data_IF_201835828887
#
_entry.id   IF_201835828887
#
_cell.length_a   1.000
_cell.length_b   1.000
_cell.length_c   1.000
_cell.angle_alpha   90.00
_cell.angle_beta   90.00
_cell.angle_gamma   90.00
#
_symmetry.space_group_name_H-M   'P 1'
#
loop_
_entity.id
_entity.type
_entity.pdbx_description
1 polymer ?
#
# COMPACT_ATOMS: atom_id res chain seq x y z
N UNK A 1 -43.73 5.63 -14.63
CA UNK A 1 -43.07 5.40 -13.80
C UNK A 1 -42.78 5.22 -13.41
N UNK A 2 -42.47 5.19 -13.53
CA UNK A 2 -41.75 5.22 -12.74
C UNK A 2 -40.56 4.71 -12.44
N UNK A 3 -39.65 5.54 -12.07
CA UNK A 3 -39.24 5.95 -11.92
C UNK A 3 -38.55 5.57 -10.93
N UNK A 4 -38.58 5.69 -10.29
CA UNK A 4 -38.44 5.68 -9.39
C UNK A 4 -37.18 4.51 -9.46
N UNK A 5 -37.65 4.30 -9.87
CA UNK A 5 -36.89 3.33 -9.89
C UNK A 5 -35.88 3.66 -9.65
N UNK A 6 -34.74 4.17 -9.60
CA UNK A 6 -34.22 4.37 -9.21
C UNK A 6 -33.32 4.21 -8.82
N UNK A 7 -33.76 4.27 -8.21
CA UNK A 7 -33.48 4.26 -6.96
C UNK A 7 -32.55 4.09 -7.37
N UNK A 8 -32.01 3.56 -6.85
CA UNK A 8 -31.26 3.53 -6.05
C UNK A 8 -30.01 2.44 -6.46
N UNK A 9 -29.57 2.36 -7.75
CA UNK A 9 -28.49 1.80 -8.01
C UNK A 9 -27.23 2.52 -8.07
N UNK A 10 -27.62 3.88 -8.25
CA UNK A 10 -26.04 4.85 -7.30
C UNK A 10 -26.46 4.85 -6.43
N UNK A 11 -27.10 4.07 -5.40
CA UNK A 11 -26.67 3.77 -3.15
C UNK A 11 -25.96 2.54 -3.55
N UNK A 12 -25.87 1.60 -4.79
CA UNK A 12 -25.26 0.77 -4.22
C UNK A 12 -23.61 0.72 -4.51
N UNK A 13 -23.55 0.21 -3.59
CA UNK A 13 -21.91 0.84 -2.84
C UNK A 13 -21.06 -1.23 -2.81
N UNK A 14 -19.98 -1.14 -3.27
CA UNK A 14 -19.01 -2.50 -3.16
C UNK A 14 -17.65 -2.23 -3.14
N UNK A 15 -16.84 -2.97 -2.94
CA UNK A 15 -15.07 -2.70 -2.43
C UNK A 15 -14.47 -3.59 -3.21
N UNK A 16 -13.44 -3.32 -4.13
CA UNK A 16 -12.79 -4.54 -4.80
C UNK A 16 -11.37 -4.41 -4.35
N UNK A 17 -10.54 -5.80 -4.11
CA UNK A 17 -9.26 -5.88 -3.60
C UNK A 17 -8.43 -6.52 -4.58
N UNK A 18 -7.07 -5.90 -4.56
CA UNK A 18 -6.46 -6.49 -5.18
C UNK A 18 -5.19 -6.71 -4.66
N UNK A 19 -4.08 -7.96 -5.11
CA UNK A 19 -3.26 -8.34 -3.85
C UNK A 19 -1.97 -8.47 -5.20
N UNK A 20 -0.83 -7.87 -4.43
CA UNK A 20 0.44 -7.91 -5.49
C UNK A 20 1.63 -8.31 -4.67
N UNK A 21 2.67 -8.95 -5.29
CA UNK A 21 3.98 -8.82 -3.94
C UNK A 21 5.21 -8.06 -4.82
N UNK A 22 5.70 -7.46 -3.72
CA UNK A 22 6.77 -6.78 -4.27
C UNK A 22 8.41 -7.16 -3.49
N UNK A 23 8.98 -7.67 -3.97
CA UNK A 23 10.36 -7.81 -3.19
C UNK A 23 11.48 -6.52 -3.15
N UNK A 24 10.99 -6.28 -1.45
CA UNK A 24 11.98 -5.12 -0.85
C UNK A 24 13.24 -5.28 0.12
N UNK A 25 14.43 -4.35 0.13
CA UNK A 25 15.04 -4.28 1.23
C UNK A 25 14.81 -3.30 2.23
N UNK A 26 14.77 -3.80 3.31
CA UNK A 26 14.30 -2.65 4.22
C UNK A 26 15.75 -2.35 4.95
N UNK A 27 16.03 -1.55 5.70
CA UNK A 27 17.54 -1.29 6.81
C UNK A 27 16.75 -0.66 7.55
N UNK A 28 17.95 -0.07 8.62
CA UNK A 28 17.92 0.23 9.74
C UNK A 28 18.09 1.72 9.76
N UNK A 29 17.40 2.47 11.17
CA UNK A 29 17.67 3.73 11.54
C UNK A 29 18.93 4.29 11.46
N UNK A 30 19.25 5.10 10.41
CA UNK A 30 20.26 5.67 10.46
C UNK A 30 21.19 6.44 11.32
N UNK A 31 19.82 6.88 12.48
CA UNK A 31 20.26 8.43 12.95
C UNK A 31 20.29 7.98 14.47
N UNK A 32 20.35 6.85 14.27
CA UNK A 32 20.57 5.65 15.48
C UNK A 32 21.94 4.74 15.47
N UNK A 33 22.65 4.74 16.95
CA UNK A 33 23.71 3.42 16.82
C UNK A 33 23.09 1.85 16.73
N UNK A 34 24.34 1.34 16.00
CA UNK A 34 23.91 -0.07 16.26
C UNK A 34 23.11 -0.78 17.69
N UNK A 35 24.31 -0.12 18.73
CA UNK A 35 23.41 -1.05 19.72
C UNK A 35 21.59 -0.54 19.82
N UNK A 36 21.22 0.89 19.64
CA UNK A 36 20.13 1.62 19.66
C UNK A 36 18.74 0.78 18.47
N UNK A 37 19.61 0.50 17.32
CA UNK A 37 19.00 -0.24 16.63
C UNK A 37 18.58 -1.73 16.90
N UNK A 38 19.57 -2.27 17.86
CA UNK A 38 19.41 -3.74 18.10
C UNK A 38 18.63 -3.75 18.98
N UNK A 39 18.40 -2.73 20.16
CA UNK A 39 17.36 -2.75 20.95
C UNK A 39 15.94 -2.43 20.35
N UNK A 40 15.74 -1.36 19.43
CA UNK A 40 14.59 -1.63 19.04
C UNK A 40 14.18 -2.22 17.69
N UNK A 41 14.87 -2.88 17.08
CA UNK A 41 14.71 -3.56 16.29
C UNK A 41 15.26 -5.15 15.97
N UNK A 42 16.13 -5.59 16.94
CA UNK A 42 15.84 -6.93 17.49
C UNK A 42 16.41 -7.94 16.18
N UNK A 43 16.29 -8.82 15.79
CA UNK A 43 16.68 -9.78 14.93
C UNK A 43 16.63 -8.93 13.17
N UNK A 44 16.01 -7.97 13.41
CA UNK A 44 16.11 -6.62 12.10
C UNK A 44 17.40 -6.16 12.08
N UNK A 45 18.16 -6.07 13.16
CA UNK A 45 19.07 -5.25 12.76
C UNK A 45 20.54 -5.85 12.20
N UNK A 46 20.64 -5.48 11.03
CA UNK A 46 20.99 -6.28 10.00
C UNK A 46 22.41 -5.22 9.60
N UNK A 47 23.29 -4.79 9.61
CA UNK A 47 24.14 -4.00 9.15
C UNK A 47 24.06 -3.58 7.62
N UNK A 48 23.82 -4.93 6.63
CA UNK A 48 23.41 -4.70 5.42
C UNK A 48 21.82 -4.33 4.79
N UNK A 49 21.22 -4.41 5.89
CA UNK A 49 19.54 -4.61 6.26
C UNK A 49 19.08 -6.07 5.95
N UNK A 50 17.81 -6.00 5.81
CA UNK A 50 17.75 -7.49 5.21
C UNK A 50 16.38 -7.42 4.25
N UNK A 51 15.85 -8.25 3.29
CA UNK A 51 14.49 -8.57 2.66
C UNK A 51 13.50 -9.00 2.73
N UNK A 52 12.50 -8.53 2.52
CA UNK A 52 11.17 -9.32 3.02
C UNK A 52 10.54 -9.34 1.35
N UNK A 53 9.56 -10.34 1.08
CA UNK A 53 8.53 -10.24 0.07
C UNK A 53 7.46 -9.89 0.60
N UNK A 54 7.32 -8.71 0.05
CA UNK A 54 5.78 -7.82 0.92
C UNK A 54 4.73 -8.21 0.09
N UNK A 55 3.63 -8.54 0.78
CA UNK A 55 2.58 -8.79 -0.59
C UNK A 55 1.54 -7.54 -0.07
N UNK A 56 1.29 -6.80 -0.90
CA UNK A 56 0.11 -5.48 -0.73
C UNK A 56 -1.34 -6.17 -0.88
N UNK A 57 -2.13 -5.41 -0.23
CA UNK A 57 -3.28 -5.78 -0.94
C UNK A 57 -3.68 -4.44 -0.59
N UNK A 58 -4.39 -3.85 -2.28
CA UNK A 58 -4.96 -2.49 -2.14
C UNK A 58 -6.60 -2.98 -1.91
N UNK A 59 -7.45 -2.29 -1.42
CA UNK A 59 -9.28 -2.05 -1.03
C UNK A 59 -9.24 -0.92 -1.79
N UNK A 60 -10.27 -0.69 -2.75
CA UNK A 60 -11.04 0.67 -3.26
C UNK A 60 -12.19 0.29 -2.75
N UNK A 61 -13.09 1.58 -2.72
CA UNK A 61 -14.88 1.28 -2.48
C UNK A 61 -15.27 2.67 -3.42
N UNK A 62 -16.81 2.34 -3.02
CA UNK A 62 -17.22 3.36 -4.26
C UNK A 62 -18.63 3.51 -4.22
N UNK A 63 -18.98 4.18 -4.81
CA UNK A 63 -20.51 3.40 -5.95
C UNK A 63 -20.28 2.78 -6.87
N UNK A 64 -21.15 1.67 -7.49
CA UNK A 64 -21.37 0.86 -8.38
C UNK A 64 -21.75 1.61 -9.56
N UNK A 65 -21.14 1.89 -11.07
CA UNK A 65 -21.29 2.59 -11.87
C UNK A 65 -22.56 1.56 -12.41
N UNK A 66 -23.54 2.66 -12.98
CA UNK A 66 -25.11 1.10 -12.86
C UNK A 66 -25.01 0.82 -14.59
N UNK A 67 -23.70 1.31 -15.32
CA UNK A 67 -23.32 0.52 -16.73
C UNK A 67 -22.10 -0.16 -17.14
N UNK A 68 -21.20 -0.09 -16.22
CA UNK A 68 -20.00 -0.94 -16.23
C UNK A 68 -20.40 -2.03 -14.80
N UNK A 69 -21.21 -1.95 -13.99
CA UNK A 69 -20.95 -2.73 -12.64
C UNK A 69 -20.12 -2.92 -12.41
N UNK A 70 -19.18 -1.80 -11.79
CA UNK A 70 -18.12 -1.61 -11.48
C UNK A 70 -17.93 -0.76 -10.46
N UNK A 71 -17.42 -0.73 -9.49
CA UNK A 71 -16.42 0.27 -8.29
C UNK A 71 -15.35 1.20 -9.25
N UNK A 72 -14.75 0.13 -9.82
CA UNK A 72 -13.46 0.73 -10.82
C UNK A 72 -12.66 -0.91 -11.67
N UNK A 73 -12.96 -0.61 -12.34
CA UNK A 73 -11.82 -1.28 -13.50
C UNK A 73 -10.84 -1.90 -12.85
N UNK A 74 -10.27 -3.51 -12.39
CA UNK A 74 -9.39 -3.97 -11.85
C UNK A 74 -8.26 -3.83 -12.48
N UNK A 75 -8.27 -4.03 -14.12
CA UNK A 75 -7.41 -3.64 -14.75
C UNK A 75 -6.18 -2.71 -14.39
N UNK A 76 -7.48 -1.57 -14.52
CA UNK A 76 -6.98 0.05 -14.05
C UNK A 76 -6.51 0.08 -12.88
N UNK A 77 -7.19 -0.72 -12.15
CA UNK A 77 -6.41 -0.53 -10.79
C UNK A 77 -4.72 -1.07 -10.61
N UNK A 78 -4.63 -2.24 -11.32
CA UNK A 78 -3.21 -2.96 -11.19
C UNK A 78 -2.45 -1.94 -12.00
N UNK A 79 -2.88 -1.39 -12.87
CA UNK A 79 -2.01 -0.17 -13.76
C UNK A 79 -1.46 0.57 -13.00
N UNK A 80 -2.56 1.25 -11.57
CA UNK A 80 -2.33 2.13 -10.78
C UNK A 80 -1.21 1.72 -9.80
N UNK A 81 -1.14 0.57 -9.41
CA UNK A 81 -0.46 -0.31 -7.95
C UNK A 81 0.69 -0.42 -8.74
N UNK A 82 0.77 -0.83 -9.98
CA UNK A 82 2.01 -0.93 -10.76
C UNK A 82 3.21 0.58 -10.54
N UNK A 83 2.41 1.73 -11.34
CA UNK A 83 3.06 2.76 -10.94
C UNK A 83 3.45 3.12 -9.58
N UNK A 84 2.72 2.90 -8.64
CA UNK A 84 2.84 3.54 -7.27
C UNK A 84 3.27 2.52 -6.08
N UNK A 85 3.43 1.28 -6.43
CA UNK A 85 3.98 0.39 -5.41
C UNK A 85 5.39 -0.22 -6.46
N UNK A 86 5.13 -1.26 -7.77
CA UNK A 86 5.74 -1.77 -7.92
C UNK A 86 7.18 -1.11 -8.49
N UNK A 87 6.87 -0.57 -9.05
CA UNK A 87 8.25 0.38 -10.26
C UNK A 87 9.02 1.31 -8.95
N UNK A 88 8.20 1.91 -7.64
CA UNK A 88 8.97 2.92 -7.06
C UNK A 88 9.39 1.77 -5.93
N UNK A 89 8.90 0.79 -5.57
CA UNK A 89 9.66 -0.07 -4.44
C UNK A 89 10.13 -1.51 -4.74
N UNK A 90 9.60 -2.26 -6.31
CA UNK A 90 10.06 -3.81 -5.99
C UNK A 90 11.72 -3.82 -6.41
N UNK A 91 12.27 -4.66 -5.69
CA UNK A 91 14.01 -4.96 -5.94
C UNK A 91 14.81 -3.84 -5.74
N UNK A 92 14.10 -3.04 -4.62
CA UNK A 92 14.45 -1.91 -4.12
C UNK A 92 15.22 -1.88 -2.76
N UNK A 93 16.69 -1.18 -2.18
CA UNK A 93 16.66 -0.93 -1.41
C UNK A 93 16.22 0.58 -0.67
N UNK A 94 15.26 0.30 -0.12
CA UNK A 94 14.17 0.85 1.10
C UNK A 94 14.93 2.50 1.20
N UNK A 95 15.88 2.24 2.23
CA UNK A 95 16.95 3.41 2.82
C UNK A 95 17.42 4.49 1.72
N UNK A 96 17.74 3.26 0.63
CA UNK A 96 19.59 3.82 -0.75
C UNK A 96 19.07 4.33 -1.38
N UNK A 97 17.38 3.45 -1.92
CA UNK A 97 17.03 3.74 -3.67
C UNK A 97 15.93 4.56 -3.55
N UNK A 98 14.67 4.62 -2.27
CA UNK A 98 13.73 5.21 -2.17
C UNK A 98 13.77 6.44 -1.66
N UNK A 99 13.72 7.57 -1.95
CA UNK A 99 14.22 8.95 -1.60
C UNK A 99 13.11 9.30 -0.22
N UNK A 100 11.92 8.85 -0.26
CA UNK A 100 11.06 9.00 0.62
C UNK A 100 11.30 8.52 2.33
N UNK A 101 12.76 7.50 1.84
CA UNK A 101 13.20 6.64 3.04
C UNK A 101 14.59 6.86 3.62
N UNK A 102 15.18 7.94 2.84
CA UNK A 102 15.85 9.06 3.19
C UNK A 102 16.12 9.49 4.57
N UNK A 103 15.28 10.34 4.91
CA UNK A 103 14.30 10.72 6.02
C UNK A 103 13.49 9.79 7.11
N UNK A 104 12.94 9.04 6.81
CA UNK A 104 12.22 8.04 7.37
C UNK A 104 12.36 6.78 7.61
N UNK A 105 12.38 5.90 8.71
CA UNK A 105 12.38 4.91 8.76
C UNK A 105 11.62 4.04 7.88
N UNK A 106 12.18 2.79 7.23
CA UNK A 106 11.59 1.97 6.70
C UNK A 106 10.96 0.92 7.30
N UNK A 107 9.94 1.03 8.38
CA UNK A 107 9.24 0.31 8.56
C UNK A 107 7.97 -0.46 8.00
N UNK A 108 7.41 -1.30 8.23
CA UNK A 108 6.10 -2.07 7.59
C UNK A 108 5.07 -0.87 7.91
N UNK A 109 5.34 -0.48 8.64
CA UNK A 109 4.21 0.96 8.87
C UNK A 109 4.37 2.30 8.26
N UNK A 110 5.77 2.00 8.22
CA UNK A 110 6.19 3.53 6.89
C UNK A 110 5.82 3.47 5.23
N UNK A 111 5.83 2.22 5.17
CA UNK A 111 5.70 1.39 3.91
C UNK A 111 4.32 1.42 3.50
N UNK A 112 3.48 1.06 4.31
CA UNK A 112 1.81 1.17 4.63
C UNK A 112 1.48 2.89 4.12
N UNK A 113 2.14 3.69 4.91
CA UNK A 113 1.57 5.13 4.42
C UNK A 113 2.56 5.50 2.86
N UNK A 114 3.45 5.21 3.09
CA UNK A 114 4.12 5.74 1.68
C UNK A 114 3.15 4.92 0.19
N UNK A 115 2.78 3.58 0.19
CA UNK A 115 1.84 3.31 -0.69
C UNK A 115 0.42 3.88 -0.82
N UNK A 116 0.20 4.20 0.42
CA UNK A 116 -1.09 4.96 0.69
C UNK A 116 -0.86 6.37 -0.48
N UNK A 117 0.04 6.95 -0.11
CA UNK A 117 0.40 8.27 -0.40
C UNK A 117 0.55 8.48 -1.75
N UNK A 118 0.97 7.81 -2.04
CA UNK A 118 1.52 6.92 -3.72
C UNK A 118 0.21 6.94 -4.16
N UNK A 119 -0.64 6.02 -3.87
CA UNK A 119 -1.89 5.60 -4.90
C UNK A 119 -2.88 6.93 -4.61
N UNK A 120 -3.03 7.82 -3.96
CA UNK A 120 -3.57 8.64 -3.52
C UNK A 120 -3.53 9.49 -4.84
N UNK A 121 -1.87 9.51 -5.27
CA UNK A 121 -1.93 10.43 -6.26
C UNK A 121 -2.48 9.97 -7.63
N UNK A 122 -3.22 8.41 -7.95
CA UNK A 122 -3.36 8.26 -9.04
C UNK A 122 -4.73 7.96 -9.24
N UNK A 123 -5.04 7.31 -7.88
CA UNK A 123 -7.13 6.75 -7.96
C UNK A 123 -7.97 8.19 -7.77
N UNK A 124 -8.68 8.07 -7.89
CA UNK A 124 -10.25 9.37 -7.93
C UNK A 124 -10.22 9.48 -6.10
N UNK A 125 -10.60 11.14 -5.54
CA UNK A 125 -10.77 11.22 -4.12
C UNK A 125 -11.59 10.38 -4.04
N UNK A 126 -11.36 10.04 -3.12
CA UNK A 126 -12.10 8.98 -1.67
C UNK A 126 -12.52 7.81 -2.49
N UNK A 127 -11.71 7.25 -3.16
CA UNK A 127 -11.89 5.52 -3.58
C UNK A 127 -10.64 4.67 -2.63
N UNK A 128 -9.80 5.30 -2.86
CA UNK A 128 -8.67 4.12 -1.85
C UNK A 128 -9.42 4.12 -0.25
N UNK A 129 -9.84 2.56 0.16
CA UNK A 129 -10.42 2.60 1.62
C UNK A 129 -9.21 1.97 2.27
N UNK A 130 -8.23 0.95 1.84
CA UNK A 130 -7.48 0.64 2.97
C UNK A 130 -5.91 0.31 1.78
N UNK A 131 -5.16 0.02 2.99
CA UNK A 131 -3.90 -0.82 1.90
C UNK A 131 -3.27 -1.68 3.22
N UNK A 132 -3.35 -2.56 2.71
CA UNK A 132 -2.42 -4.08 3.53
C UNK A 132 -1.33 -4.32 3.24
N UNK A 133 -0.27 -4.39 4.12
CA UNK A 133 0.77 -4.65 3.76
C UNK A 133 1.14 -6.10 4.50
N UNK A 134 2.10 -6.63 4.18
CA UNK A 134 2.44 -8.62 4.54
C UNK A 134 3.57 -8.49 4.57
N UNK A 135 4.44 -8.21 5.75
CA UNK A 135 6.10 -8.38 5.69
C UNK A 135 6.31 -9.72 5.62
N UNK A 136 5.40 -10.54 6.66
CA UNK A 136 5.39 -11.79 6.57
C UNK A 136 4.26 -12.02 6.40
N UNK A 137 3.60 -13.54 6.58
CA UNK A 137 2.64 -13.84 6.79
C UNK A 137 1.68 -13.47 8.14
N UNK A 138 2.49 -13.85 9.26
CA UNK A 138 2.04 -13.07 10.24
C UNK A 138 2.33 -11.81 10.98
N UNK A 139 2.96 -10.96 10.26
CA UNK A 139 3.20 -9.45 10.27
C UNK A 139 2.47 -8.49 9.33
N UNK A 140 1.60 -7.97 9.78
CA UNK A 140 1.08 -7.19 8.95
C UNK A 140 0.17 -6.03 9.27
N UNK A 141 0.25 -5.04 8.62
CA UNK A 141 0.24 -3.67 8.94
C UNK A 141 -1.29 -3.49 7.77
N UNK A 142 -2.18 -2.71 8.46
CA UNK A 142 -3.27 -2.32 7.70
C UNK A 142 -3.60 -0.55 7.93
N UNK A 143 -3.55 0.27 6.59
CA UNK A 143 -3.29 1.65 7.08
C UNK A 143 -4.99 2.02 6.04
N UNK A 144 -5.77 2.99 6.86
CA UNK A 144 -6.81 3.40 6.29
C UNK A 144 -6.77 5.11 6.19
N UNK A 145 -5.61 5.42 6.26
CA UNK A 145 -5.34 7.41 5.66
C UNK A 145 -5.70 7.80 7.24
N UNK A 146 -5.70 7.50 8.44
CA UNK A 146 -5.51 8.25 9.31
C UNK A 146 -4.44 8.73 10.19
#
# INVERSE_FOLDING_TARGET
>A
MNQDVHLPKTALRASSTVAIRSHSLMALDKSLSNEENLKLFGKCNNPNGHGHNYKVVVTVHGEVDPVTGMVMNLTDLKGYMEEAIMKPLDHKNLDLDVPYFADVVSTTENVAVYIWDNLQKFLPMGILYKVKVYETDNNIVVYKGE
#
